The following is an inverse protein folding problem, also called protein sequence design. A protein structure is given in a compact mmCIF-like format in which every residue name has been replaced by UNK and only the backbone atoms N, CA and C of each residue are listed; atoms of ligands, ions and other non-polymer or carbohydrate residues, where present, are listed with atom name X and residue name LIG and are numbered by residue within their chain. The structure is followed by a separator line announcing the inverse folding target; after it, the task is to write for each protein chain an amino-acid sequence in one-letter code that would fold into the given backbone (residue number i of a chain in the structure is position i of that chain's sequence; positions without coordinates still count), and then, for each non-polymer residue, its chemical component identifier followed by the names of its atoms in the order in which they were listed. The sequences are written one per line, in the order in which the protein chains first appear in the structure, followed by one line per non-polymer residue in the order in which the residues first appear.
data_IF_811945091603
#
_entry.id   IF_811945091603
#
_cell.length_a   1.000
_cell.length_b   1.000
_cell.length_c   1.000
_cell.angle_alpha   90.00
_cell.angle_beta   90.00
_cell.angle_gamma   90.00
#
_symmetry.space_group_name_H-M   'P 1'
#
loop_
_entity.id
_entity.type
_entity.pdbx_description
1 polymer ?
#
# COMPACT_ATOMS: atom_id res chain seq x y z
N UNK A 1 28.27 -2.50 5.28
CA UNK A 1 27.20 -2.14 4.71
C UNK A 1 26.52 -3.56 4.80
N UNK A 2 24.71 -4.06 5.14
CA UNK A 2 24.67 -5.45 5.23
C UNK A 2 24.34 -5.40 3.41
N UNK A 3 24.61 -6.76 3.02
CA UNK A 3 23.49 -7.18 1.54
C UNK A 3 22.53 -7.56 2.05
N UNK A 4 21.78 -6.63 1.26
CA UNK A 4 20.10 -6.79 1.19
C UNK A 4 20.39 -8.64 0.46
N UNK A 5 19.58 -9.60 1.11
CA UNK A 5 19.14 -10.80 0.82
C UNK A 5 17.73 -10.60 0.06
N UNK A 6 17.61 -10.97 -0.79
CA UNK A 6 16.25 -11.14 -1.20
C UNK A 6 14.86 -11.86 -0.65
N UNK A 7 15.43 -12.85 0.30
CA UNK A 7 14.89 -13.70 1.52
C UNK A 7 13.91 -12.63 2.42
N UNK A 8 14.17 -11.61 2.76
CA UNK A 8 13.69 -11.21 3.85
C UNK A 8 13.42 -9.60 3.41
N UNK A 9 11.84 -9.09 3.41
CA UNK A 9 11.24 -8.14 3.09
C UNK A 9 12.00 -6.92 3.53
N UNK A 10 12.11 -5.81 3.82
CA UNK A 10 12.46 -4.71 4.43
C UNK A 10 11.28 -4.16 5.55
N UNK A 11 11.74 -3.65 6.39
CA UNK A 11 11.11 -3.20 7.39
C UNK A 11 9.81 -2.10 6.73
N UNK A 12 8.95 -2.20 6.99
CA UNK A 12 7.99 -0.52 6.49
C UNK A 12 8.78 0.90 7.24
N UNK A 13 8.83 1.54 6.19
CA UNK A 13 9.55 2.87 6.42
C UNK A 13 8.32 3.54 6.45
N UNK A 14 8.09 4.78 7.94
CA UNK A 14 6.59 5.66 7.64
C UNK A 14 7.47 7.25 6.46
N UNK A 15 6.43 7.38 5.82
CA UNK A 15 6.49 8.64 4.98
C UNK A 15 6.02 9.73 5.07
N UNK A 16 4.64 9.58 6.04
CA UNK A 16 4.17 10.40 6.28
C UNK A 16 3.10 9.66 7.84
N UNK A 17 3.30 10.60 9.15
CA UNK A 17 2.76 10.42 10.14
C UNK A 17 2.32 11.11 10.68
N UNK A 18 0.54 11.44 10.74
CA UNK A 18 0.20 12.11 11.81
C UNK A 18 -0.33 11.68 12.61
N UNK A 19 -0.43 12.16 14.40
CA UNK A 19 -1.37 11.20 15.52
C UNK A 19 -1.30 12.60 16.35
N UNK A 20 -3.00 12.69 16.58
CA UNK A 20 -3.77 14.03 17.47
C UNK A 20 -3.93 12.96 18.53
N UNK A 21 -3.50 13.09 19.92
CA UNK A 21 -4.43 12.31 21.01
C UNK A 21 -5.48 13.17 21.62
N UNK A 22 -6.36 11.97 21.81
CA UNK A 22 -7.30 11.92 22.64
C UNK A 22 -8.57 12.58 23.21
N UNK A 23 -7.93 14.13 22.95
CA UNK A 23 -9.10 15.17 23.91
C UNK A 23 -9.89 15.52 22.87
N UNK A 24 -10.01 15.31 21.52
CA UNK A 24 -10.85 15.68 20.48
C UNK A 24 -11.08 14.46 19.60
N UNK A 25 -10.89 13.09 19.95
CA UNK A 25 -11.02 12.07 18.94
C UNK A 25 -9.78 12.07 18.01
N UNK A 26 -9.31 10.54 17.97
CA UNK A 26 -8.46 10.17 18.11
C UNK A 26 -8.26 9.92 16.15
N UNK A 27 -7.42 11.31 15.73
CA UNK A 27 -7.56 11.42 14.71
C UNK A 27 -5.64 10.83 14.20
N UNK A 28 -5.61 10.23 12.98
CA UNK A 28 -4.38 9.41 12.88
C UNK A 28 -4.11 9.36 11.64
N UNK A 29 -3.40 9.80 10.55
CA UNK A 29 -2.69 8.97 9.53
C UNK A 29 -1.80 8.73 9.48
N UNK A 30 -1.01 7.69 8.35
CA UNK A 30 -0.38 6.65 8.59
C UNK A 30 -0.16 6.22 7.18
N UNK A 31 0.97 6.96 6.65
CA UNK A 31 1.21 6.46 4.97
C UNK A 31 2.96 5.72 5.15
N UNK A 32 3.07 4.71 4.49
CA UNK A 32 4.09 3.88 4.70
C UNK A 32 4.55 2.80 3.37
N UNK A 33 5.73 2.61 3.01
CA UNK A 33 6.19 1.79 1.77
C UNK A 33 6.88 0.71 2.26
N UNK A 34 6.91 -0.37 1.27
CA UNK A 34 7.85 -1.50 1.97
C UNK A 34 8.20 -2.36 0.93
N UNK A 35 9.79 -2.51 0.37
CA UNK A 35 9.76 -3.74 -0.43
C UNK A 35 10.00 -4.93 0.25
N UNK A 36 8.88 -5.95 -0.02
CA UNK A 36 8.74 -7.48 -0.15
C UNK A 36 9.22 -8.29 -1.23
N UNK A 37 9.80 -9.75 -1.08
CA UNK A 37 9.96 -10.41 -1.77
C UNK A 37 8.74 -10.63 -2.80
N UNK A 38 8.83 -11.48 -4.29
CA UNK A 38 7.71 -11.54 -4.49
C UNK A 38 6.99 -13.14 -4.07
N UNK A 39 7.88 -14.10 -3.53
CA UNK A 39 7.47 -15.25 -2.61
C UNK A 39 6.74 -14.81 -1.12
N UNK A 40 6.67 -13.83 -0.98
CA UNK A 40 6.40 -13.14 0.21
C UNK A 40 4.99 -12.86 0.15
N UNK A 41 4.68 -11.62 -0.71
CA UNK A 41 3.84 -11.02 -1.96
C UNK A 41 2.72 -12.14 -1.73
N UNK A 42 3.16 -13.18 -1.85
CA UNK A 42 1.78 -14.11 -1.99
C UNK A 42 1.29 -14.97 -0.76
N UNK A 43 1.95 -15.08 0.33
CA UNK A 43 2.00 -15.54 1.66
C UNK A 43 0.95 -14.39 2.88
N UNK A 44 0.76 -13.26 1.99
CA UNK A 44 1.08 -11.98 3.29
C UNK A 44 -0.63 -11.22 3.09
N UNK A 45 -1.45 -12.38 3.74
CA UNK A 45 -3.01 -11.29 3.90
C UNK A 45 -2.71 -10.78 5.25
N UNK A 46 -2.94 -9.21 4.98
CA UNK A 46 -3.99 -8.79 6.54
C UNK A 46 -5.29 -9.81 6.72
N UNK A 47 -4.12 -9.99 8.16
CA UNK A 47 -5.52 -10.43 9.00
C UNK A 47 -7.14 -10.26 8.90
N UNK A 48 -7.59 -10.56 8.46
CA UNK A 48 -9.58 -10.53 8.61
C UNK A 48 -10.14 -9.89 7.58
N UNK A 49 -8.96 -9.63 6.17
CA UNK A 49 -9.12 -9.02 5.42
C UNK A 49 -10.07 -9.00 4.58
N UNK A 50 -11.07 -7.80 4.06
CA UNK A 50 -11.45 -8.03 2.37
C UNK A 50 -10.59 -7.40 1.67
N UNK A 51 -10.92 -8.46 0.57
CA UNK A 51 -10.01 -8.22 -0.92
C UNK A 51 -10.61 -7.14 -1.97
N UNK A 52 -10.29 -6.59 -2.26
CA UNK A 52 -10.38 -5.33 -3.16
C UNK A 52 -9.00 -5.79 -4.36
N UNK A 53 -9.41 -5.05 -5.92
CA UNK A 53 -8.91 -4.87 -6.74
C UNK A 53 -9.14 -3.25 -7.45
N UNK A 54 -8.08 -2.52 -7.40
CA UNK A 54 -7.91 -0.81 -7.71
C UNK A 54 -7.13 -0.76 -9.00
N UNK A 55 -8.07 -0.25 -10.15
CA UNK A 55 -6.89 -0.66 -11.84
C UNK A 55 -6.49 -1.80 -12.25
N UNK A 56 -7.03 -2.73 -11.84
CA UNK A 56 -6.08 -3.79 -12.01
C UNK A 56 -5.21 -4.31 -11.04
N UNK A 57 -4.79 -3.88 -9.90
CA UNK A 57 -4.11 -4.01 -8.73
C UNK A 57 -4.54 -4.39 -7.80
N UNK A 58 -3.98 -5.53 -6.95
CA UNK A 58 -4.23 -6.15 -5.65
C UNK A 58 -4.32 -5.24 -4.77
N UNK A 59 -5.31 -5.21 -3.65
CA UNK A 59 -5.66 -4.59 -2.65
C UNK A 59 -6.63 -5.23 -1.45
N UNK A 60 -5.53 -4.83 -0.28
CA UNK A 60 -6.29 -5.59 0.84
C UNK A 60 -6.76 -4.29 2.14
N UNK A 61 -7.91 -4.75 2.95
CA UNK A 61 -7.88 -3.78 3.90
C UNK A 61 -8.61 -4.52 4.98
N UNK A 62 -8.24 -4.06 6.29
CA UNK A 62 -9.11 -4.61 6.91
C UNK A 62 -9.47 -3.27 7.91
N UNK A 63 -9.71 -3.69 9.75
CA UNK A 63 -10.38 -2.51 10.03
C UNK A 63 -8.81 -1.31 10.31
N UNK A 64 -7.75 -1.77 10.18
CA UNK A 64 -6.56 -0.87 10.99
C UNK A 64 -5.97 -0.16 9.77
N UNK A 65 -6.09 -0.77 8.37
CA UNK A 65 -5.11 -0.57 7.28
C UNK A 65 -5.32 -1.32 6.01
N UNK A 66 -5.28 -0.31 4.88
CA UNK A 66 -4.96 -0.83 3.42
C UNK A 66 -3.94 -0.99 2.69
N UNK A 67 -3.57 -2.25 2.09
CA UNK A 67 -2.41 -2.32 1.58
C UNK A 67 -2.47 -2.47 -0.35
N UNK A 68 -1.75 -2.17 -0.65
CA UNK A 68 -1.87 -2.17 -2.50
C UNK A 68 -0.07 -2.60 -2.80
N UNK A 69 -0.18 -4.05 -3.70
CA UNK A 69 0.86 -4.50 -3.94
C UNK A 69 0.80 -4.73 -5.66
N UNK A 70 2.27 -4.06 -5.84
CA UNK A 70 2.71 -4.67 -7.27
C UNK A 70 4.00 -4.40 -7.26
N UNK A 71 4.25 -4.52 -8.53
CA UNK A 71 5.73 -4.59 -9.11
C UNK A 71 6.05 -2.85 -9.78
N UNK A 72 7.29 -2.44 -8.86
CA UNK A 72 8.34 -0.96 -9.18
C UNK A 72 9.38 -1.73 -9.60
N UNK A 73 9.57 -1.34 -10.83
CA UNK A 73 11.31 -1.55 -11.41
C UNK A 73 12.22 -0.41 -11.76
N UNK A 74 13.09 -0.02 -10.70
CA UNK A 74 13.76 0.87 -10.43
C UNK A 74 14.30 1.29 -11.73
N UNK A 75 15.20 2.49 -12.10
CA UNK A 75 16.06 2.52 -12.91
C UNK A 75 17.70 2.49 -12.23
N UNK A 76 18.76 2.53 -13.04
CA UNK A 76 19.90 2.62 -12.53
C UNK A 76 20.69 0.81 -11.65
N UNK A 77 21.20 0.96 -10.80
CA UNK A 77 22.05 -0.27 -10.53
C UNK A 77 20.75 -0.62 -9.53
N UNK A 78 20.17 -0.45 -9.14
CA UNK A 78 18.75 -1.03 -8.45
C UNK A 78 17.59 -1.91 -9.40
N UNK A 79 18.09 -1.93 -11.14
CA UNK A 79 17.02 -2.52 -12.14
C UNK A 79 17.15 -4.02 -11.57
N UNK A 80 18.01 -4.37 -11.94
CA UNK A 80 17.89 -5.99 -11.63
C UNK A 80 17.13 -6.21 -9.87
N UNK A 81 17.44 -5.90 -8.95
CA UNK A 81 17.14 -6.44 -7.48
C UNK A 81 15.83 -5.78 -7.66
N UNK A 82 14.70 -4.56 -8.38
CA UNK A 82 13.50 -3.90 -7.69
C UNK A 82 12.99 -4.87 -8.92
N UNK A 83 13.28 -5.81 -9.61
CA UNK A 83 12.29 -6.96 -10.52
C UNK A 83 12.13 -7.87 -9.85
N UNK A 84 12.46 -8.36 -8.80
CA UNK A 84 12.42 -9.50 -8.05
C UNK A 84 11.59 -8.90 -6.92
N UNK A 85 11.45 -7.83 -6.47
CA UNK A 85 10.72 -7.53 -5.32
C UNK A 85 9.20 -6.85 -5.68
N UNK A 86 8.67 -6.28 -4.93
CA UNK A 86 6.72 -5.81 -5.02
C UNK A 86 7.14 -4.80 -3.91
N UNK A 87 6.84 -3.52 -4.03
CA UNK A 87 6.57 -2.74 -3.60
C UNK A 87 5.09 -2.85 -2.75
N UNK A 88 5.04 -2.74 -1.13
CA UNK A 88 3.72 -2.80 -0.50
C UNK A 88 3.61 -1.35 -0.38
N UNK A 89 2.55 -0.62 -0.59
CA UNK A 89 1.68 0.76 -0.55
C UNK A 89 0.98 0.36 0.94
N UNK A 90 1.05 1.56 1.71
CA UNK A 90 -0.12 1.37 3.00
C UNK A 90 -0.50 2.60 3.17
N UNK A 91 -2.08 2.33 3.72
CA UNK A 91 -2.69 3.40 4.50
C UNK A 91 -3.28 3.11 5.72
N UNK A 92 -3.63 3.93 6.39
CA UNK A 92 -4.18 3.74 7.56
C UNK A 92 -4.57 4.85 7.96
N UNK A 93 -5.21 5.55 8.25
CA UNK A 93 -6.41 6.52 9.16
C UNK A 93 -7.69 6.36 9.70
N UNK A 94 -7.74 7.24 10.51
CA UNK A 94 -9.49 7.00 11.08
C UNK A 94 -10.08 8.24 11.15
N UNK A 95 -10.28 8.50 10.07
CA UNK A 95 -11.22 9.99 9.85
C UNK A 95 -11.93 9.31 8.96
N UNK A 96 -13.31 8.84 9.71
CA UNK A 96 -14.65 7.99 9.70
C UNK A 96 -15.83 9.04 9.57
N UNK A 97 -16.64 8.95 8.36
CA UNK A 97 -17.50 10.02 7.93
C UNK A 97 -19.01 9.35 8.90
N UNK A 98 -19.81 10.51 9.64
CA UNK A 98 -21.10 9.98 10.03
C UNK A 98 -21.99 9.17 9.42
N UNK A 99 -21.65 7.73 9.95
CA UNK A 99 -22.94 6.66 8.91
C UNK A 99 -22.20 6.32 7.63
N UNK A 100 -21.42 6.24 7.92
CA UNK A 100 -20.62 5.37 6.52
C UNK A 100 -20.51 4.09 6.68
N UNK A 101 -20.78 3.42 5.24
CA UNK A 101 -20.84 2.31 5.01
C UNK A 101 -19.57 1.45 5.41
N UNK A 102 -19.31 0.13 6.41
CA UNK A 102 -17.93 -0.49 5.95
C UNK A 102 -17.35 -0.56 4.39
N UNK A 103 -18.18 -0.81 3.48
CA UNK A 103 -17.76 -0.75 1.79
C UNK A 103 -17.36 0.72 1.54
N UNK A 104 -17.94 1.89 2.00
CA UNK A 104 -17.62 3.31 1.58
C UNK A 104 -16.23 3.50 2.28
N UNK A 105 -15.99 3.02 3.70
CA UNK A 105 -14.69 3.29 4.06
C UNK A 105 -13.66 2.73 3.87
N UNK A 106 -13.96 1.22 3.41
CA UNK A 106 -12.71 0.35 2.83
C UNK A 106 -12.78 0.87 1.06
N UNK A 107 -13.55 1.14 0.63
CA UNK A 107 -13.15 1.87 -0.93
C UNK A 107 -12.07 3.30 -0.24
N UNK A 108 -12.74 4.03 0.56
CA UNK A 108 -11.89 5.44 0.49
C UNK A 108 -9.96 5.06 1.17
N UNK A 109 -9.91 3.94 1.71
CA UNK A 109 -8.83 3.34 2.30
C UNK A 109 -8.10 3.02 1.27
N UNK A 110 -8.84 1.77 0.29
CA UNK A 110 -8.11 1.38 -0.54
C UNK A 110 -7.63 2.75 -1.72
N UNK A 111 -8.51 3.60 -1.96
CA UNK A 111 -8.06 5.16 -2.77
C UNK A 111 -7.18 5.85 -2.30
N UNK A 112 -6.75 5.85 -1.10
CA UNK A 112 -5.66 6.89 -0.59
C UNK A 112 -4.58 5.81 -0.50
N UNK A 113 -4.38 4.81 -0.04
CA UNK A 113 -3.11 4.05 -0.19
C UNK A 113 -3.07 3.78 -2.08
N UNK A 114 -3.56 3.24 -2.96
CA UNK A 114 -3.49 4.03 -4.20
C UNK A 114 -2.91 4.63 -4.63
N UNK A 115 -3.47 6.82 -4.25
CA UNK A 115 -3.44 7.34 -3.95
C UNK A 115 -1.42 7.76 -4.09
N UNK A 116 -1.08 7.69 -3.11
CA UNK A 116 -0.16 7.25 -2.34
C UNK A 116 1.28 6.67 -2.66
N UNK A 117 0.77 5.22 -3.20
CA UNK A 117 1.43 4.64 -4.44
C UNK A 117 1.59 5.54 -5.25
N UNK A 118 0.71 5.61 -6.10
CA UNK A 118 0.93 6.55 -8.08
C UNK A 118 2.16 7.15 -7.51
N UNK A 119 2.21 8.25 -6.48
CA UNK A 119 2.81 9.46 -6.08
C UNK A 119 4.17 9.03 -5.99
N UNK A 120 4.67 8.03 -5.16
CA UNK A 120 5.86 6.69 -4.97
C UNK A 120 6.36 6.69 -6.07
N UNK A 121 5.33 6.34 -7.30
CA UNK A 121 5.72 4.91 -8.24
C UNK A 121 6.56 6.24 -9.07
N UNK A 122 5.76 7.35 -8.87
CA UNK A 122 6.09 8.77 -10.17
C UNK A 122 7.71 8.84 -9.28
N UNK A 123 8.08 9.25 -8.20
CA UNK A 123 8.97 10.11 -7.20
C UNK A 123 10.07 8.82 -7.76
N UNK A 124 9.89 7.65 -7.51
CA UNK A 124 11.10 6.52 -7.35
C UNK A 124 11.39 6.45 -9.37
N UNK A 125 10.65 6.44 -10.12
CA UNK A 125 10.65 6.45 -12.09
C UNK A 125 10.59 5.38 -12.29
N UNK A 126 9.84 4.65 -11.47
CA UNK A 126 9.60 3.00 -11.96
C UNK A 126 9.50 2.52 -13.82
N UNK A 127 10.05 2.13 -13.94
CA UNK A 127 9.71 2.17 -15.55
C UNK A 127 8.68 1.28 -16.20
N UNK A 128 8.41 0.48 -15.58
CA UNK A 128 6.77 -0.15 -15.56
C UNK A 128 5.49 0.35 -15.37
N UNK A 129 5.66 1.30 -14.67
CA UNK A 129 4.37 2.54 -14.55
C UNK A 129 3.05 2.00 -14.13
N UNK A 130 3.14 0.89 -12.85
CA UNK A 130 1.98 0.12 -12.59
C UNK A 130 1.34 0.53 -12.11
N UNK A 131 0.92 1.96 -12.10
CA UNK A 131 -0.08 2.44 -11.50
C UNK A 131 -0.55 3.58 -12.01
N UNK A 132 -1.65 3.98 -12.81
CA UNK A 132 -1.79 4.71 -13.68
C UNK A 132 -3.38 4.76 -13.78
N UNK A 133 -4.08 6.19 -14.13
CA UNK A 133 -5.12 6.64 -14.43
C UNK A 133 -5.82 6.85 -12.62
N UNK A 134 -7.15 7.82 -12.59
CA UNK A 134 -7.79 7.61 -11.46
C UNK A 134 -7.81 6.73 -10.95
N UNK A 135 -8.04 6.18 -9.35
CA UNK A 135 -8.50 5.05 -8.51
C UNK A 135 -10.00 4.34 -9.08
N UNK A 136 -10.15 3.36 -9.70
CA UNK A 136 -11.41 2.36 -9.75
C UNK A 136 -11.47 1.45 -9.35
N UNK A 137 -11.79 1.29 -7.77
CA UNK A 137 -11.83 0.34 -6.29
C UNK A 137 -13.45 -0.89 -7.26
N UNK A 138 -12.90 -1.86 -6.90
CA UNK A 138 -14.28 -2.90 -7.14
C UNK A 138 -13.43 -3.95 -6.53
N UNK A 139 -14.95 -4.77 -5.56
CA UNK A 139 -14.44 -5.98 -4.79
C UNK A 139 -13.66 -7.18 -5.81
N UNK A 140 -12.56 -7.72 -4.92
CA UNK A 140 -11.68 -8.99 -5.20
C UNK A 140 -12.44 -10.10 -5.14
N UNK A 141 -11.76 -11.15 -5.86
CA UNK A 141 -12.33 -12.34 -6.13
C UNK A 141 -10.87 -13.09 -5.09
N UNK A 142 -11.72 -13.68 -3.67
CA UNK A 142 -11.08 -14.62 -2.91
C UNK A 142 -10.03 -16.07 -4.00
#
# INVERSE_FOLDING_TARGET
MREWTAEEGALPTDVCLFQRHAAEGDRSVRISFQWISRSESRKRDLRDATDYVVNGVPAQVNEIRSEVTFPCFMPGDNRMKSRQLHLVGRAAFTAEGPGESREAMDVRHVTLAYLMAQKAVKALGCENEPLQGEPVVQPGKR
#
